data_IF_194783136891
#
_entry.id   IF_194783136891
#
_cell.length_a   1.000
_cell.length_b   1.000
_cell.length_c   1.000
_cell.angle_alpha   90.00
_cell.angle_beta   90.00
_cell.angle_gamma   90.00
#
_symmetry.space_group_name_H-M   'P 1'
#
loop_
_entity.id
_entity.type
_entity.pdbx_description
1 polymer ?
#
# COMPACT_ATOMS: atom_id res chain seq x y z
N UNK A 1 11.00 -15.36 -13.01
CA UNK A 1 10.26 -14.09 -12.45
C UNK A 1 10.10 -13.96 -11.08
N UNK A 2 10.25 -12.48 -10.61
CA UNK A 2 9.95 -12.39 -9.60
C UNK A 2 8.57 -12.38 -8.95
N UNK A 3 8.42 -12.80 -7.69
CA UNK A 3 7.15 -12.84 -7.09
C UNK A 3 7.29 -11.87 -5.55
N UNK A 4 5.73 -11.79 -5.78
CA UNK A 4 5.04 -10.63 -4.71
C UNK A 4 4.02 -11.34 -3.97
N UNK A 5 3.85 -10.89 -2.87
CA UNK A 5 2.49 -11.02 -2.01
C UNK A 5 1.48 -10.24 -1.44
N UNK A 6 0.44 -9.61 -1.67
CA UNK A 6 0.04 -8.59 -0.90
C UNK A 6 -1.21 -9.54 0.22
N UNK A 7 -1.42 -8.87 1.43
CA UNK A 7 -2.39 -9.11 2.14
C UNK A 7 -2.81 -8.08 2.57
N UNK A 8 -4.25 -7.88 1.94
CA UNK A 8 -5.13 -7.42 2.06
C UNK A 8 -6.32 -7.59 2.29
N UNK A 9 -7.15 -6.49 2.02
CA UNK A 9 -9.15 -6.96 2.28
C UNK A 9 -9.13 -7.05 0.28
N UNK A 10 -10.36 -7.44 0.25
CA UNK A 10 -10.36 -7.60 -1.36
C UNK A 10 -11.69 -6.12 -1.71
N UNK A 11 -11.39 -5.46 -2.40
CA UNK A 11 -12.49 -4.21 -3.30
C UNK A 11 -12.85 -5.17 -4.61
N UNK A 12 -14.73 -4.92 -4.63
CA UNK A 12 -15.07 -5.94 -5.18
C UNK A 12 -15.18 -4.84 -6.83
N UNK A 13 -15.25 -3.63 -6.59
CA UNK A 13 -14.84 -2.40 -7.57
C UNK A 13 -13.64 -2.70 -8.32
N UNK A 14 -12.51 -3.55 -7.73
CA UNK A 14 -11.20 -3.54 -8.23
C UNK A 14 -10.46 -2.17 -8.43
N UNK A 15 -10.84 -0.80 -7.56
CA UNK A 15 -9.56 -0.15 -7.97
C UNK A 15 -9.49 0.63 -6.54
N UNK A 16 -8.89 -0.82 -5.15
CA UNK A 16 -7.82 -0.58 -4.62
C UNK A 16 -7.83 -2.21 -3.94
N UNK A 17 -7.67 -2.33 -2.39
CA UNK A 17 -7.66 -3.70 -1.96
C UNK A 17 -6.63 -4.51 -2.69
N UNK A 18 -6.30 -5.66 -2.50
CA UNK A 18 -5.84 -7.10 -3.42
C UNK A 18 -5.98 -6.91 -4.95
N UNK A 19 -7.43 -6.35 -5.30
CA UNK A 19 -7.08 -6.45 -7.10
C UNK A 19 -6.14 -5.48 -7.44
N UNK A 20 -6.24 -3.74 -7.33
CA UNK A 20 -5.45 -2.96 -7.46
C UNK A 20 -3.99 -3.08 -7.23
N UNK A 21 -3.10 -4.10 -6.03
CA UNK A 21 -2.05 -4.62 -5.48
C UNK A 21 -1.62 -5.51 -6.78
N UNK A 22 -2.76 -6.75 -7.32
CA UNK A 22 -1.93 -7.76 -7.94
C UNK A 22 -2.03 -6.72 -9.49
N UNK A 23 -2.81 -6.01 -10.07
CA UNK A 23 -3.11 -5.15 -11.22
C UNK A 23 -1.53 -4.67 -10.76
N UNK A 24 -0.88 -3.56 -10.18
CA UNK A 24 0.04 -2.99 -10.10
C UNK A 24 1.11 -4.20 -9.90
N UNK A 25 0.92 -5.08 -9.14
CA UNK A 25 2.48 -6.20 -9.54
C UNK A 25 2.45 -6.68 -10.93
N UNK A 26 1.74 -7.21 -11.42
CA UNK A 26 1.60 -7.51 -12.67
C UNK A 26 2.28 -6.74 -13.91
N UNK A 27 1.51 -5.54 -13.59
CA UNK A 27 2.62 -4.50 -14.82
C UNK A 27 3.85 -3.96 -14.86
N UNK A 28 4.08 -4.38 -13.03
CA UNK A 28 5.45 -3.74 -12.97
C UNK A 28 6.23 -5.12 -13.07
N UNK A 29 5.87 -6.44 -13.64
CA UNK A 29 6.49 -7.60 -14.50
C UNK A 29 7.26 -8.54 -13.00
N UNK A 30 6.34 -8.57 -12.03
CA UNK A 30 6.22 -9.34 -10.84
C UNK A 30 5.09 -10.38 -11.01
N UNK A 31 4.99 -11.17 -10.53
CA UNK A 31 4.54 -12.59 -10.27
C UNK A 31 3.52 -12.35 -9.08
N UNK A 32 2.28 -11.90 -9.07
CA UNK A 32 1.44 -11.61 -7.92
C UNK A 32 0.45 -12.49 -7.25
N UNK A 33 0.45 -12.50 -5.76
CA UNK A 33 -0.13 -13.77 -5.00
C UNK A 33 -0.87 -12.60 -3.52
N UNK A 34 -1.85 -13.57 -3.06
CA UNK A 34 -2.39 -12.95 -2.35
C UNK A 34 -3.31 -13.82 -1.23
N UNK A 35 -3.32 -13.10 0.17
CA UNK A 35 -3.94 -13.68 0.90
C UNK A 35 -5.12 -12.19 1.40
N UNK A 36 -5.78 -13.08 1.75
CA UNK A 36 -7.22 -12.03 2.17
C UNK A 36 -7.79 -11.76 3.25
N UNK A 37 -7.80 -11.01 4.15
CA UNK A 37 -7.97 -10.22 5.24
C UNK A 37 -9.40 -9.94 5.20
N UNK A 38 -10.10 -9.63 4.00
CA UNK A 38 -11.27 -9.36 4.50
C UNK A 38 -12.06 -9.42 2.99
N UNK A 39 -13.69 -9.58 2.83
CA UNK A 39 -13.78 -9.01 1.52
C UNK A 39 -14.85 -8.69 1.86
N UNK A 40 -15.27 -7.51 0.93
CA UNK A 40 -15.78 -5.98 0.20
C UNK A 40 -17.02 -6.13 -0.60
N UNK A 41 -18.07 -5.55 -0.14
CA UNK A 41 -19.28 -5.63 -1.09
C UNK A 41 -18.75 -4.23 -1.52
N UNK A 42 -18.31 -3.49 -2.22
CA UNK A 42 -17.73 -2.76 -2.43
C UNK A 42 -18.05 -1.84 -3.85
N UNK A 43 -18.24 -0.43 -3.88
CA UNK A 43 -18.31 -0.09 -5.49
C UNK A 43 -17.49 1.35 -5.52
N UNK A 44 -17.58 2.35 -6.41
CA UNK A 44 -16.70 3.60 -6.00
C UNK A 44 -17.75 4.83 -5.52
N UNK A 45 -18.44 4.17 -5.47
CA UNK A 45 -19.62 5.73 -3.85
C UNK A 45 -19.30 4.55 -2.32
N UNK A 46 -18.94 3.76 -2.13
CA UNK A 46 -18.65 3.39 -0.90
C UNK A 46 -18.93 1.94 -0.72
N UNK A 47 -19.10 1.01 1.20
CA UNK A 47 -19.03 -0.20 1.44
C UNK A 47 -19.98 -0.70 1.41
N UNK A 48 -20.50 -1.57 1.23
CA UNK A 48 -22.13 -1.82 2.00
C UNK A 48 -21.93 -2.71 2.68
N UNK A 49 -20.93 -3.89 2.49
CA UNK A 49 -20.99 -5.12 3.29
C UNK A 49 -19.25 -5.45 3.36
N UNK A 50 -18.87 -6.12 4.26
CA UNK A 50 -17.88 -6.74 4.93
C UNK A 50 -17.97 -8.33 5.39
N UNK A 51 -16.99 -9.04 5.28
CA UNK A 51 -16.91 -9.95 5.65
C UNK A 51 -15.25 -9.96 5.84
N UNK A 52 -14.91 -9.83 7.06
CA UNK A 52 -13.60 -10.77 7.57
C UNK A 52 -12.93 -12.22 6.98
N UNK A 53 -12.37 -12.40 6.84
CA UNK A 53 -11.41 -13.98 6.90
C UNK A 53 -11.27 -14.58 8.27
N UNK A 54 -11.59 -15.42 8.70
CA UNK A 54 -11.02 -16.00 9.85
C UNK A 54 -9.77 -16.31 10.11
N UNK A 55 -8.84 -16.06 11.71
CA UNK A 55 -6.96 -16.05 11.71
C UNK A 55 -6.63 -17.42 11.55
N UNK A 56 -7.78 -18.80 11.47
CA UNK A 56 -6.76 -19.92 11.49
C UNK A 56 -6.80 -20.08 9.61
N UNK A 57 -7.92 -19.74 8.76
CA UNK A 57 -7.66 -19.42 7.21
C UNK A 57 -6.87 -18.36 6.69
N UNK A 58 -6.57 -17.56 6.99
CA UNK A 58 -5.41 -16.64 7.25
C UNK A 58 -4.40 -16.96 7.00
N UNK A 59 -3.91 -17.94 8.33
CA UNK A 59 -2.70 -18.18 8.22
C UNK A 59 -2.25 -19.71 6.86
N UNK A 60 -3.38 -20.46 7.29
CA UNK A 60 -3.69 -21.30 6.06
C UNK A 60 -3.12 -20.56 4.38
N UNK A 61 -3.72 -19.78 4.42
CA UNK A 61 -2.99 -19.03 3.09
C UNK A 61 -1.97 -18.71 2.99
N UNK A 62 -1.66 -18.14 3.96
CA UNK A 62 -0.25 -17.61 4.06
C UNK A 62 0.63 -18.97 4.01
N UNK A 63 0.52 -20.12 4.92
CA UNK A 63 1.34 -20.87 4.81
C UNK A 63 1.48 -21.80 3.42
N UNK A 64 0.55 -21.57 2.71
CA UNK A 64 0.10 -22.51 1.01
C UNK A 64 1.20 -21.84 0.80
N UNK A 65 1.26 -20.45 0.70
CA UNK A 65 1.88 -19.49 -0.56
C UNK A 65 3.42 -19.77 0.15
N UNK A 66 3.82 -19.66 1.38
CA UNK A 66 5.11 -19.44 1.92
C UNK A 66 5.87 -21.07 1.83
N UNK A 67 5.24 -21.88 1.82
CA UNK A 67 5.75 -23.46 1.63
C UNK A 67 5.74 -23.96 -0.02
N UNK A 68 5.46 -23.41 -0.69
CA UNK A 68 5.61 -23.20 -2.31
C UNK A 68 5.86 -22.00 -3.21
N UNK A 69 5.59 -21.35 -3.51
CA UNK A 69 5.91 -19.41 -4.07
C UNK A 69 6.30 -19.01 -3.32
N UNK A 70 7.57 -19.29 -2.56
CA UNK A 70 7.88 -17.87 -1.42
C UNK A 70 8.06 -16.59 -1.79
N UNK A 71 7.61 -15.96 -1.63
CA UNK A 71 7.72 -14.11 -1.85
C UNK A 71 8.87 -13.51 -1.99
N UNK A 72 9.31 -12.65 -3.38
CA UNK A 72 10.44 -11.85 -2.86
C UNK A 72 10.47 -10.94 -2.30
N UNK A 73 9.18 -10.38 -2.18
CA UNK A 73 8.39 -8.89 -1.30
C UNK A 73 7.03 -9.44 -1.10
N UNK A 74 6.40 -8.60 0.49
CA UNK A 74 5.44 -8.68 0.67
C UNK A 74 4.48 -7.41 0.82
N UNK A 75 3.43 -7.22 0.57
CA UNK A 75 2.94 -5.69 0.84
C UNK A 75 1.66 -6.13 1.66
N UNK A 76 1.64 -5.35 2.43
CA UNK A 76 0.61 -5.04 3.75
C UNK A 76 -0.47 -3.93 3.62
N UNK A 77 -2.05 -4.41 3.21
CA UNK A 77 -2.63 -3.47 3.17
C UNK A 77 -3.40 -2.79 4.33
N UNK A 78 -4.97 -2.74 4.12
CA UNK A 78 -5.75 -2.61 5.39
C UNK A 78 -5.80 -3.99 6.29
N UNK A 79 -5.89 -4.34 7.45
CA UNK A 79 -6.05 -5.41 8.22
C UNK A 79 -6.35 -4.35 9.39
N UNK A 80 -7.89 -4.89 9.80
CA UNK A 80 -8.54 -4.12 10.78
C UNK A 80 -9.07 -4.78 12.26
N UNK A 81 -8.69 -6.15 12.06
CA UNK A 81 -8.91 -7.05 12.98
C UNK A 81 -7.59 -7.68 13.74
N UNK A 82 -7.26 -7.42 15.31
CA UNK A 82 -6.10 -7.57 15.96
C UNK A 82 -5.93 -9.02 15.69
N UNK A 83 -6.49 -9.97 15.55
CA UNK A 83 -6.22 -11.37 15.27
C UNK A 83 -5.43 -11.68 13.97
N UNK A 84 -6.03 -10.86 13.14
CA UNK A 84 -5.67 -11.23 12.09
C UNK A 84 -3.92 -10.56 11.88
N UNK A 85 -3.92 -9.73 12.60
CA UNK A 85 -2.40 -8.89 12.62
C UNK A 85 -1.83 -9.93 13.24
N UNK A 86 -1.68 -10.19 14.63
CA UNK A 86 -1.33 -11.45 15.07
C UNK A 86 -0.75 -12.30 14.28
N UNK A 87 -1.42 -12.97 13.43
CA UNK A 87 -1.22 -13.95 12.67
C UNK A 87 -0.33 -13.42 11.69
N UNK A 88 -0.57 -12.36 10.67
CA UNK A 88 0.20 -12.17 9.90
C UNK A 88 1.48 -11.85 10.51
N UNK A 89 2.13 -11.47 11.16
CA UNK A 89 2.85 -11.08 11.96
C UNK A 89 3.93 -12.15 12.63
N UNK A 90 3.33 -13.41 13.11
CA UNK A 90 3.77 -14.62 13.47
C UNK A 90 3.75 -15.45 12.32
N UNK A 91 3.15 -15.53 11.42
CA UNK A 91 3.18 -16.03 9.96
C UNK A 91 4.79 -15.61 9.10
N UNK A 92 4.75 -13.96 9.00
CA UNK A 92 6.06 -13.08 8.49
C UNK A 92 7.60 -13.51 9.44
N UNK A 93 7.22 -13.23 10.51
CA UNK A 93 8.67 -14.46 11.33
C UNK A 93 9.10 -15.63 11.41
N UNK A 94 7.83 -16.67 11.04
CA UNK A 94 8.31 -18.01 11.21
C UNK A 94 8.98 -18.36 9.47
N UNK A 95 8.48 -17.81 8.48
CA UNK A 95 9.28 -17.62 6.98
C UNK A 95 10.27 -16.97 7.00
N UNK A 96 10.57 -15.93 8.05
CA UNK A 96 11.89 -14.95 7.86
C UNK A 96 11.74 -14.02 6.54
N UNK A 97 9.84 -13.48 5.98
CA UNK A 97 9.83 -12.64 4.96
C UNK A 97 10.55 -11.77 4.57
N UNK A 98 10.49 -10.86 3.93
CA UNK A 98 11.82 -9.76 3.28
C UNK A 98 11.13 -9.04 2.70
N UNK A 99 11.97 -7.63 2.46
CA UNK A 99 10.92 -6.82 1.78
C UNK A 99 9.45 -6.25 2.07
N UNK A 100 9.36 -6.20 2.90
CA UNK A 100 7.97 -5.85 3.92
C UNK A 100 7.54 -4.93 3.57
N UNK A 101 6.48 -4.36 3.21
CA UNK A 101 6.49 -2.60 2.51
C UNK A 101 4.66 -2.97 3.14
N UNK A 102 4.47 -1.77 4.41
CA UNK A 102 3.20 -1.84 5.63
C UNK A 102 2.32 -0.59 4.88
N UNK A 103 1.32 -0.89 3.82
CA UNK A 103 0.69 0.71 4.06
C UNK A 103 -0.35 0.67 5.32
N UNK A 104 0.03 1.30 6.58
CA UNK A 104 -0.57 2.29 7.91
C UNK A 104 -2.32 2.56 7.78
N UNK A 105 -3.32 1.55 6.56
CA UNK A 105 -4.22 2.14 6.65
C UNK A 105 -5.24 1.96 7.94
N UNK A 106 -5.01 3.26 8.80
CA UNK A 106 -5.99 3.58 10.02
C UNK A 106 -6.83 4.43 9.70
N UNK A 107 -6.58 5.81 8.67
CA UNK A 107 -7.78 6.47 9.03
C UNK A 107 -8.00 6.70 7.07
N UNK A 108 -9.38 7.09 7.17
CA UNK A 108 -9.41 7.11 5.39
C UNK A 108 -9.16 8.62 4.96
N UNK A 109 -9.28 9.26 3.86
CA UNK A 109 -9.34 10.72 3.49
C UNK A 109 -9.89 11.42 3.90
N UNK A 110 -11.29 10.97 4.12
CA UNK A 110 -11.86 11.78 4.92
C UNK A 110 -11.73 11.97 6.63
N UNK A 111 -11.31 11.20 7.38
CA UNK A 111 -10.36 11.46 8.33
C UNK A 111 -11.40 10.62 9.28
N UNK A 112 -12.26 9.60 9.00
CA UNK A 112 -12.93 8.86 9.75
C UNK A 112 -11.73 7.28 10.13
N UNK A 113 -11.91 6.60 11.51
CA UNK A 113 -11.05 5.95 11.50
C UNK A 113 -11.78 4.83 11.28
N UNK A 114 -10.62 4.10 10.16
CA UNK A 114 -11.15 2.56 9.71
C UNK A 114 -10.17 1.45 10.66
N UNK A 115 -9.90 1.66 11.70
CA UNK A 115 -9.41 0.74 12.40
C UNK A 115 -9.89 0.46 14.15
N UNK A 116 -9.75 -0.46 14.85
CA UNK A 116 -10.46 -0.16 16.32
C UNK A 116 -9.22 0.25 16.91
N UNK A 117 -9.10 0.96 17.95
CA UNK A 117 -7.88 1.60 18.99
C UNK A 117 -6.85 0.41 19.55
N UNK A 118 -7.75 -0.82 19.52
CA UNK A 118 -6.70 -1.79 20.13
C UNK A 118 -5.95 -2.70 18.54
N UNK A 119 -6.63 -2.52 17.61
CA UNK A 119 -5.98 -3.12 15.98
C UNK A 119 -5.08 -2.42 16.08
N UNK A 120 -5.08 -1.12 16.10
CA UNK A 120 -4.30 0.03 16.11
C UNK A 120 -2.84 -0.55 16.56
N UNK A 121 -3.03 -0.18 17.90
CA UNK A 121 -1.69 -0.76 18.51
C UNK A 121 -1.49 -1.60 18.24
N UNK A 122 -2.34 -3.17 18.57
CA UNK A 122 -1.41 -4.27 17.28
C UNK A 122 -0.64 -4.25 16.40
N UNK A 123 -1.42 -3.12 15.18
CA UNK A 123 -0.02 -2.94 14.00
C UNK A 123 0.80 -2.12 14.43
N UNK A 124 0.99 -1.51 15.51
CA UNK A 124 2.00 -0.96 15.79
C UNK A 124 3.20 -1.45 16.50
N UNK A 125 2.89 -2.54 17.10
CA UNK A 125 3.30 -3.17 18.31
C UNK A 125 3.96 -4.38 17.79
N UNK A 126 3.13 -5.65 16.57
CA UNK A 126 3.07 -6.56 15.87
C UNK A 126 3.92 -6.62 14.44
N UNK A 127 3.86 -5.72 13.66
CA UNK A 127 3.74 -5.68 11.89
C UNK A 127 4.85 -4.56 11.80
N UNK A 128 4.61 -3.28 12.49
CA UNK A 128 5.69 -1.84 11.91
C UNK A 128 7.29 -2.53 11.96
N UNK A 129 7.50 -2.90 13.16
CA UNK A 129 9.03 -3.37 13.92
C UNK A 129 9.29 -4.59 12.66
N UNK A 130 8.28 -5.33 11.67
CA UNK A 130 8.81 -5.99 10.78
C UNK A 130 9.18 -5.16 9.44
N UNK A 131 8.17 -4.07 9.29
CA UNK A 131 8.46 -3.45 7.69
C UNK A 131 10.11 -3.12 7.48
N UNK A 132 10.38 -3.35 5.95
CA UNK A 132 11.29 -2.67 5.30
C UNK A 132 11.18 -0.96 5.62
N UNK A 133 9.61 -0.59 5.04
CA UNK A 133 9.43 0.66 5.13
C UNK A 133 7.75 0.84 5.20
N UNK A 134 7.47 1.76 6.24
CA UNK A 134 5.99 2.35 6.04
C UNK A 134 5.86 3.26 5.16
N UNK A 135 4.84 3.35 4.52
CA UNK A 135 3.92 4.27 3.84
C UNK A 135 3.01 4.79 4.17
N UNK A 136 3.06 6.19 5.98
CA UNK A 136 2.06 6.64 5.80
C UNK A 136 1.78 7.96 5.13
N UNK A 137 0.26 8.03 4.61
CA UNK A 137 0.06 9.85 4.45
C UNK A 137 0.61 10.81 5.81
N UNK A 138 -0.02 11.98 5.30
CA UNK A 138 -0.11 12.62 6.64
C UNK A 138 -0.72 12.79 7.89
N UNK A 139 -2.18 12.30 7.51
CA UNK A 139 -3.10 12.52 8.65
C UNK A 139 -2.65 11.10 9.16
N UNK A 140 -2.13 9.49 8.61
CA UNK A 140 -1.47 8.51 8.85
C UNK A 140 -0.31 8.78 10.22
N UNK A 141 0.66 9.80 9.81
CA UNK A 141 1.85 10.29 10.52
C UNK A 141 1.64 10.86 11.53
N UNK A 142 0.13 11.94 11.55
CA UNK A 142 0.23 12.86 12.26
C UNK A 142 -0.37 11.61 13.60
N UNK A 143 -1.19 10.66 13.33
CA UNK A 143 -1.79 9.64 14.07
C UNK A 143 -0.83 8.81 15.10
N UNK A 144 0.23 8.64 14.45
CA UNK A 144 1.71 7.74 14.47
C UNK A 144 2.43 8.88 15.83
N UNK A 145 1.90 10.04 15.49
CA UNK A 145 3.35 10.77 16.76
C UNK A 145 2.53 11.35 17.36
N UNK A 146 1.23 11.66 17.30
CA UNK A 146 0.17 12.52 17.99
C UNK A 146 0.20 13.79 18.29
N UNK A 147 0.67 14.41 16.91
CA UNK A 147 0.74 15.67 16.63
C UNK A 147 0.66 15.93 15.28
N UNK A 148 0.13 17.10 14.60
CA UNK A 148 0.14 17.79 13.63
C UNK A 148 1.39 18.35 12.76
N UNK A 149 1.20 17.73 11.70
CA UNK A 149 2.23 18.59 10.69
C UNK A 149 1.99 19.20 9.77
N UNK A 150 2.29 20.65 9.85
CA UNK A 150 1.89 21.80 9.43
C UNK A 150 3.36 22.28 8.38
N UNK A 151 4.88 21.90 8.44
CA UNK A 151 5.65 22.02 7.22
C UNK A 151 6.34 21.12 6.95
N UNK A 152 7.15 21.44 6.28
CA UNK A 152 8.27 20.33 5.31
C UNK A 152 8.65 20.08 6.29
N UNK A 153 9.57 20.44 7.55
CA UNK A 153 10.27 20.37 8.56
C UNK A 153 9.67 19.38 9.80
N UNK A 154 8.71 19.78 9.94
CA UNK A 154 7.86 18.54 10.86
C UNK A 154 7.67 17.75 10.16
N UNK A 155 7.43 17.34 8.75
CA UNK A 155 7.14 16.09 7.93
C UNK A 155 8.33 14.98 8.23
N UNK A 156 9.69 16.12 8.07
CA UNK A 156 10.78 15.07 8.18
C UNK A 156 10.93 14.89 9.65
N UNK A 157 10.60 15.69 10.75
CA UNK A 157 10.80 15.62 11.83
C UNK A 157 9.37 14.16 12.56
N UNK A 158 8.66 14.40 11.96
CA UNK A 158 7.82 13.11 12.17
C UNK A 158 8.22 12.03 11.19
N UNK A 159 8.51 11.65 10.21
CA UNK A 159 9.69 10.70 9.46
C UNK A 159 9.95 10.12 10.46
N UNK A 160 11.34 11.08 10.74
CA UNK A 160 12.34 10.31 11.88
C UNK A 160 11.78 9.79 12.48
N UNK A 161 11.31 10.06 13.86
CA UNK A 161 10.60 9.68 15.07
C UNK A 161 10.14 8.84 14.70
N UNK A 162 9.10 8.46 13.40
CA UNK A 162 8.43 7.12 12.77
C UNK A 162 9.29 5.92 12.99
N UNK A 163 10.45 6.48 12.39
CA UNK A 163 11.68 5.29 11.77
C UNK A 163 12.54 4.96 13.11
N UNK A 164 12.60 5.66 13.98
CA UNK A 164 13.50 5.72 15.18
C UNK A 164 12.32 4.33 16.06
N UNK A 165 11.16 4.46 16.27
CA UNK A 165 10.66 4.13 17.02
C UNK A 165 10.53 2.40 16.34
N UNK A 166 9.69 2.34 15.55
CA UNK A 166 9.70 1.04 14.33
C UNK A 166 10.78 0.60 14.05
N UNK A 167 12.09 1.09 14.05
CA UNK A 167 13.35 0.66 13.42
C UNK A 167 13.43 0.03 11.71
N UNK A 168 12.49 0.99 11.06
CA UNK A 168 12.43 0.86 9.64
C UNK A 168 12.30 2.37 8.82
N UNK A 169 12.66 2.20 7.49
CA UNK A 169 12.49 3.27 6.58
C UNK A 169 10.91 3.27 6.88
N UNK A 170 10.81 4.92 6.69
CA UNK A 170 9.15 6.10 6.44
C UNK A 170 9.27 6.58 5.32
N UNK A 171 8.09 6.18 4.18
CA UNK A 171 7.65 6.91 3.20
C UNK A 171 6.44 7.85 3.52
N UNK A 172 6.87 9.02 3.97
CA UNK A 172 5.89 10.24 4.21
C UNK A 172 5.47 10.53 2.98
N UNK A 173 3.45 10.01 2.53
CA UNK A 173 3.14 10.75 1.95
C UNK A 173 3.06 12.15 1.76
N UNK A 174 3.04 12.63 0.81
CA UNK A 174 2.72 14.54 0.54
C UNK A 174 1.22 14.17 -0.07
N UNK A 175 0.98 15.60 -0.88
CA UNK A 175 -0.56 15.66 -1.47
C UNK A 175 -2.09 16.39 -0.76
N UNK A 176 -1.82 15.94 0.74
CA UNK A 176 -2.25 17.20 2.00
C UNK A 176 -2.13 18.09 2.28
N UNK A 177 -2.33 19.19 1.07
CA UNK A 177 -2.65 20.61 1.52
C UNK A 177 -0.74 21.64 1.42
N UNK A 178 0.63 20.62 2.07
CA UNK A 178 1.35 21.24 2.63
C UNK A 178 2.47 21.43 1.36
N UNK A 179 2.83 20.40 0.54
CA UNK A 179 3.66 20.35 -0.25
C UNK A 179 2.58 20.11 -1.81
N UNK A 180 3.09 20.23 -3.29
CA UNK A 180 2.21 19.68 -4.32
C UNK A 180 2.58 18.07 -4.05
N UNK A 181 2.36 16.99 -5.00
CA UNK A 181 2.66 16.06 -4.89
C UNK A 181 3.88 14.67 -4.48
N UNK A 182 4.74 15.87 -3.72
CA UNK A 182 5.79 15.11 -2.92
C UNK A 182 6.13 14.31 -1.65
N UNK A 183 6.77 13.68 -1.63
CA UNK A 183 7.06 12.39 -0.72
C UNK A 183 8.28 12.43 -0.33
N UNK A 184 8.36 12.34 1.38
CA UNK A 184 9.22 11.82 2.17
C UNK A 184 9.95 10.64 2.43
N UNK A 185 10.93 10.09 1.78
CA UNK A 185 11.42 8.57 2.34
C UNK A 185 12.61 9.14 3.27
N UNK A 186 12.29 8.66 4.74
CA UNK A 186 13.52 8.80 6.03
C UNK A 186 14.33 7.35 5.62
N UNK A 187 15.41 7.52 5.75
CA UNK A 187 15.80 5.90 5.86
C UNK A 187 17.70 6.06 6.14
N UNK A 188 18.14 5.01 7.05
CA UNK A 188 19.42 4.71 7.60
C UNK A 188 19.91 6.45 8.02
N UNK A 189 19.18 7.38 8.82
CA UNK A 189 18.91 8.34 9.52
C UNK A 189 19.22 9.12 8.30
N UNK A 190 19.27 9.35 7.21
CA UNK A 190 19.20 10.61 5.79
C UNK A 190 17.68 10.71 6.02
N UNK A 191 17.31 11.79 5.11
CA UNK A 191 16.40 11.79 4.26
C UNK A 191 16.12 12.39 2.37
N UNK A 192 15.10 11.69 2.14
CA UNK A 192 15.29 11.97 0.88
C UNK A 192 13.82 12.52 0.33
N UNK A 193 14.00 13.62 -0.62
CA UNK A 193 12.73 14.48 -1.63
C UNK A 193 12.24 13.57 -2.91
N UNK A 194 10.90 13.32 -2.47
CA UNK A 194 10.37 12.72 -4.36
C UNK A 194 9.46 13.86 -4.59
N UNK A 195 9.94 14.61 -5.55
CA UNK A 195 9.04 15.46 -6.11
C UNK A 195 8.30 15.35 -7.36
N UNK A 196 6.53 15.26 -6.83
CA UNK A 196 5.84 15.36 -8.06
C UNK A 196 5.05 16.22 -8.30
N UNK A 197 4.40 16.61 -9.55
CA UNK A 197 3.34 17.40 -10.05
C UNK A 197 1.59 16.52 -9.64
N UNK A 198 1.18 17.36 -8.63
CA UNK A 198 -0.63 17.22 -8.43
C UNK A 198 -1.07 17.06 -9.59
N UNK A 199 -1.71 15.91 -10.13
CA UNK A 199 -2.32 15.13 -11.32
C UNK A 199 -3.97 15.32 -10.57
N UNK A 200 -4.55 16.69 -11.67
CA UNK A 200 -5.97 16.99 -11.18
C UNK A 200 -6.94 16.15 -12.57
N UNK A 201 -6.71 14.99 -11.14
CA UNK A 201 -8.06 13.40 -11.31
C UNK A 201 -8.99 13.19 -10.48
N UNK A 202 -9.86 13.47 -10.42
CA UNK A 202 -10.95 13.50 -9.47
C UNK A 202 -11.33 11.99 -9.21
N UNK A 203 -11.05 10.53 -9.75
CA UNK A 203 -10.28 9.36 -9.75
C UNK A 203 -9.09 8.74 -8.87
N UNK A 204 -8.87 8.72 -7.75
CA UNK A 204 -8.06 8.43 -7.26
C UNK A 204 -7.94 7.34 -5.94
N UNK A 205 -9.34 6.54 -5.90
CA UNK A 205 -9.02 5.33 -5.09
C UNK A 205 -7.99 4.38 -5.74
N UNK A 206 -7.71 4.15 -4.43
CA UNK A 206 -6.76 2.66 -4.48
C UNK A 206 -5.25 3.34 -4.74
N UNK A 207 -4.55 4.68 -4.94
CA UNK A 207 -3.66 5.32 -5.08
C UNK A 207 -2.34 4.85 -4.12
N UNK A 208 -3.00 4.76 -2.45
CA UNK A 208 -2.25 4.04 -1.72
C UNK A 208 -1.89 3.10 -1.36
N UNK A 209 -2.76 2.10 -2.35
CA UNK A 209 -2.43 0.87 -2.40
C UNK A 209 -1.47 0.41 -3.70
N UNK A 210 -1.66 1.25 -4.69
CA UNK A 210 -0.80 0.91 -5.97
C UNK A 210 0.89 1.51 -5.49
N UNK A 211 0.61 2.28 -5.02
CA UNK A 211 2.17 2.78 -4.78
C UNK A 211 2.91 2.14 -3.59
N UNK A 212 1.82 1.95 -2.73
CA UNK A 212 2.87 0.37 -2.29
C UNK A 212 2.98 -1.18 -2.77
N UNK A 213 2.47 -1.22 -3.44
CA UNK A 213 2.52 -2.24 -4.14
C UNK A 213 4.03 -2.51 -5.27
N UNK A 214 3.88 -1.00 -6.32
CA UNK A 214 4.80 -0.74 -7.33
C UNK A 214 6.07 -0.87 -6.14
N UNK A 215 6.39 -0.55 -5.10
CA UNK A 215 6.94 -0.07 -3.95
C UNK A 215 7.95 -1.65 -3.73
N UNK A 216 6.89 -2.45 -3.58
CA UNK A 216 6.88 -3.86 -3.19
C UNK A 216 7.49 -4.57 -4.87
N UNK A 217 6.67 -4.58 -5.60
CA UNK A 217 7.72 -5.10 -7.08
C UNK A 217 8.61 -4.62 -7.23
N UNK A 218 9.21 -3.55 -7.49
CA UNK A 218 10.21 -3.32 -6.90
C UNK A 218 11.91 -3.51 -6.39
N UNK A 219 11.24 -3.38 -4.80
CA UNK A 219 11.84 -4.13 -4.18
C UNK A 219 12.00 -5.80 -4.11
N UNK A 220 11.39 -6.46 -4.93
CA UNK A 220 11.04 -7.78 -5.23
C UNK A 220 11.94 -7.88 -6.42
N UNK A 221 12.34 -6.81 -7.44
CA UNK A 221 12.99 -7.52 -8.48
C UNK A 221 14.82 -6.98 -8.04
N UNK A 222 14.90 -6.62 -6.91
CA UNK A 222 16.21 -6.12 -6.20
C UNK A 222 16.69 -4.69 -6.07
N UNK A 223 15.75 -4.31 -6.77
CA UNK A 223 16.12 -2.55 -6.60
C UNK A 223 16.46 -2.00 -5.37
N UNK A 224 17.14 -0.69 -4.57
CA UNK A 224 17.13 0.03 -4.02
C UNK A 224 15.79 0.42 -3.61
N UNK A 225 15.75 0.53 -1.73
CA UNK A 225 14.17 1.52 -1.63
C UNK A 225 14.22 2.65 -2.82
N UNK A 226 15.46 3.84 -2.62
CA UNK A 226 14.90 4.81 -3.19
C UNK A 226 14.67 4.77 -4.88
N UNK A 227 15.19 3.69 -5.83
CA UNK A 227 14.92 3.59 -6.82
C UNK A 227 13.83 3.03 -6.83
N UNK A 228 13.13 2.13 -5.77
CA UNK A 228 11.84 1.77 -6.03
C UNK A 228 10.93 2.18 -5.33
N UNK A 229 11.26 3.61 -4.60
CA UNK A 229 10.46 4.70 -4.65
C UNK A 229 10.10 5.66 -6.21
N UNK A 230 10.86 5.89 -6.42
CA UNK A 230 10.89 6.50 -7.65
C UNK A 230 10.17 6.15 -8.77
N UNK A 231 10.70 4.57 -9.08
CA UNK A 231 9.57 4.22 -10.03
C UNK A 231 8.47 4.07 -9.52
N UNK A 232 7.72 3.76 -8.25
CA UNK A 232 6.49 3.47 -7.92
C UNK A 232 6.22 4.81 -8.49
N UNK A 233 6.34 6.46 -7.70
CA UNK A 233 6.15 7.61 -8.17
C UNK A 233 5.54 7.94 -9.65
N UNK A 234 6.65 7.36 -10.61
CA UNK A 234 6.58 7.45 -12.40
C UNK A 234 5.29 6.21 -12.25
N UNK A 235 5.24 5.15 -11.81
CA UNK A 235 4.39 4.43 -12.56
C UNK A 235 2.97 5.33 -11.72
N UNK A 236 2.91 5.43 -10.70
CA UNK A 236 1.46 5.76 -10.67
C UNK A 236 0.84 7.33 -10.85
N UNK A 237 1.86 8.05 -11.09
CA UNK A 237 1.83 9.45 -12.08
C UNK A 237 1.14 9.21 -13.51
N UNK A 238 1.57 8.04 -13.98
CA UNK A 238 1.21 7.16 -15.67
C UNK A 238 -0.13 6.91 -15.18
N UNK A 239 -0.20 6.21 -14.37
CA UNK A 239 -1.66 5.48 -13.79
C UNK A 239 -3.01 6.90 -13.97
N UNK A 240 -2.59 7.82 -13.08
CA UNK A 240 -3.39 9.12 -12.96
C UNK A 240 -3.13 9.94 -14.07
N UNK A 241 -2.34 9.69 -15.22
CA UNK A 241 -2.17 10.84 -16.25
C UNK A 241 -3.47 10.25 -17.17
N UNK A 242 -3.68 8.62 -17.55
CA UNK A 242 -4.61 8.08 -18.06
C UNK A 242 -5.93 8.39 -18.37
N UNK A 243 -6.07 9.11 -17.00
CA UNK A 243 -7.28 9.81 -16.73
C UNK A 243 -8.86 8.75 -16.56
N UNK A 244 -8.45 7.53 -16.53
CA UNK A 244 -9.91 6.60 -16.78
C UNK A 244 -11.21 6.94 -15.91
N UNK A 245 -12.29 6.72 -16.47
CA UNK A 245 -13.37 7.62 -15.89
C UNK A 245 -14.22 6.34 -15.40
N UNK A 246 -14.31 5.51 -14.77
CA UNK A 246 -15.67 4.61 -14.33
C UNK A 246 -16.30 4.44 -13.37
N UNK A 247 -17.07 4.56 -13.28
CA UNK A 247 -18.16 4.58 -11.79
C UNK A 247 -18.98 5.72 -11.86
N UNK A 248 -19.68 6.28 -10.65
CA UNK A 248 -20.14 7.11 -10.32
C UNK A 248 -19.38 8.07 -9.39
N UNK A 249 -18.61 7.51 -8.13
CA UNK A 249 -17.81 7.83 -7.22
C UNK A 249 -16.22 8.46 -7.66
N UNK A 250 -15.83 8.15 -6.78
CA UNK A 250 -13.69 8.19 -6.95
C UNK A 250 -14.02 6.59 -7.58
N UNK A 251 -13.57 7.24 -9.15
CA UNK A 251 -13.05 5.91 -9.67
C UNK A 251 -11.82 5.29 -9.36
N UNK A 252 -11.01 4.44 -10.08
CA UNK A 252 -9.99 3.79 -10.14
C UNK A 252 -9.37 4.17 -11.08
N UNK A 253 -7.86 4.02 -10.75
CA UNK A 253 -6.59 4.18 -12.00
C UNK A 253 -6.75 3.45 -13.13
N UNK A 254 -5.91 3.82 -14.26
CA UNK A 254 -5.46 3.05 -15.34
C UNK A 254 -4.13 2.40 -14.71
N UNK A 255 -4.19 1.07 -13.78
CA UNK A 255 -3.29 0.00 -13.77
C UNK A 255 -2.45 -0.08 -14.46
N UNK A 256 -3.29 -0.11 -16.39
CA UNK A 256 -2.68 -0.79 -17.56
C UNK A 256 -1.91 0.12 -18.47
N UNK A 257 -2.61 1.12 -17.99
CA UNK A 257 -2.02 2.75 -18.82
C UNK A 257 -0.80 2.31 -19.60
N UNK A 258 0.03 1.79 -19.43
CA UNK A 258 1.47 1.59 -20.70
C UNK A 258 1.46 0.03 -21.37
N UNK A 259 0.05 -0.83 -21.11
CA UNK A 259 0.70 -1.80 -21.38
C UNK A 259 -0.69 -1.51 -23.12
N UNK A 260 0.50 -2.03 -23.97
CA UNK A 260 0.19 -2.22 -25.29
C UNK A 260 0.57 -3.27 -26.09
N UNK A 261 -0.40 -4.09 -26.56
CA UNK A 261 -0.33 -5.39 -27.48
C UNK A 261 -1.53 -5.79 -28.14
N UNK A 262 -1.36 -6.85 -29.32
CA UNK A 262 -2.39 -7.18 -29.51
C UNK A 262 -3.88 -7.62 -29.04
N UNK A 263 -3.71 -7.90 -27.69
CA UNK A 263 -4.55 -8.30 -26.85
C UNK A 263 -5.82 -6.61 -26.24
N UNK A 264 -4.74 -6.30 -26.23
CA UNK A 264 -5.55 -4.16 -25.33
C UNK A 264 -6.34 -3.63 -26.60
N UNK A 265 -6.35 -4.57 -27.80
CA UNK A 265 -7.07 -4.15 -29.08
C UNK A 265 -8.39 -4.11 -28.86
N UNK A 266 -9.60 -3.27 -29.37
CA UNK A 266 -10.80 -2.98 -29.35
C UNK A 266 -11.15 -3.38 -30.50
N UNK A 267 -12.35 -4.27 -30.38
CA UNK A 267 -12.80 -4.57 -31.94
C UNK A 267 -13.07 -3.03 -32.62
N UNK A 268 -12.96 -3.34 -33.89
CA UNK A 268 -13.44 -2.26 -34.90
C UNK A 268 -14.46 -2.12 -34.74
N UNK A 269 -15.50 -1.32 -34.70
CA UNK A 269 -17.02 -0.90 -34.54
C UNK A 269 -17.64 -0.99 -35.83
#
# INVERSE_FOLDING_TARGET
MKTAITIAGSDSSGGAGIQADIKTMITNGVYAMSAITALTAQNTTGVTSILNATPEFLGQELDSIFTDIYPDAVKIGMVSDKELIKVIAAKLRQYEAKNIVVAPVMVATSGAKLISDDAADTLKEELFPLASVLTPNIPEAEELIGRKITSAEEMIDAAKEISEKYHCAVLCKGGHNLNDANDLLYADGAYRWFNGKRIDNPNTHGTGCTLSSAIASNLAKGFSLEESVERAKEYISGALAAMLDLGKGSGPMDHGFAIQNEYTKEAEA
#
